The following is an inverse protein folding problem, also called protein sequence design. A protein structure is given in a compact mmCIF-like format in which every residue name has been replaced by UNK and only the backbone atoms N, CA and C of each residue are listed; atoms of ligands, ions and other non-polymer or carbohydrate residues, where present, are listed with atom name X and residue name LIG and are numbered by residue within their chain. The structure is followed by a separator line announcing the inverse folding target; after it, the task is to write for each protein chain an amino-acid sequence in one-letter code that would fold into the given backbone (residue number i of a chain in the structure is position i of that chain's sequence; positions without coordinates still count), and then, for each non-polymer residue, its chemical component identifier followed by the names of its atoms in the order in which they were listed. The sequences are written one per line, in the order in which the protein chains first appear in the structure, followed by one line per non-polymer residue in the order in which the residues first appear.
data_IF_516045899889
#
_entry.id   IF_516045899889
#
_cell.length_a   1.000
_cell.length_b   1.000
_cell.length_c   1.000
_cell.angle_alpha   90.00
_cell.angle_beta   90.00
_cell.angle_gamma   90.00
#
_symmetry.space_group_name_H-M   'P 1'
#
loop_
_entity.id
_entity.type
_entity.pdbx_description
1 polymer ?
#
# COMPACT_ATOMS: atom_id res chain seq x y z
N UNK A 1 10.17 15.96 18.84
CA UNK A 1 9.15 15.93 19.26
C UNK A 1 7.94 16.76 18.42
N UNK A 2 8.50 17.97 19.00
CA UNK A 2 7.80 19.05 18.24
C UNK A 2 7.12 18.92 16.97
N UNK A 3 7.86 18.78 15.65
CA UNK A 3 8.08 18.79 14.42
C UNK A 3 7.56 17.29 14.09
N UNK A 4 7.47 16.26 14.70
CA UNK A 4 6.93 15.02 14.44
C UNK A 4 5.03 15.79 14.96
N UNK A 5 4.84 16.28 16.12
CA UNK A 5 3.34 16.61 16.26
C UNK A 5 2.80 17.72 15.23
N UNK A 6 3.32 18.47 14.64
CA UNK A 6 3.32 19.81 14.03
C UNK A 6 2.82 19.02 12.68
N UNK A 7 3.40 18.31 12.01
CA UNK A 7 3.18 16.72 10.67
C UNK A 7 2.90 16.34 10.85
N UNK A 8 1.82 15.18 12.20
CA UNK A 8 1.04 14.91 12.29
C UNK A 8 -0.24 16.14 12.31
N UNK A 9 -0.33 16.74 12.71
CA UNK A 9 -1.58 17.97 12.65
C UNK A 9 -1.53 18.23 11.56
N UNK A 10 -0.93 18.54 10.81
CA UNK A 10 -0.71 18.88 9.06
C UNK A 10 -1.43 18.16 8.39
N UNK A 11 -1.42 16.42 8.44
CA UNK A 11 -1.81 15.48 8.04
C UNK A 11 -3.56 15.31 8.53
N UNK A 12 -3.67 16.05 9.81
CA UNK A 12 -5.35 16.11 10.17
C UNK A 12 -5.92 17.08 9.43
N UNK A 13 -5.40 18.54 9.25
CA UNK A 13 -5.44 19.74 9.04
C UNK A 13 -5.89 19.42 7.74
N UNK A 14 -5.02 18.89 7.01
CA UNK A 14 -5.04 18.84 5.39
C UNK A 14 -6.27 17.97 4.47
N UNK A 15 -6.53 16.73 5.55
CA UNK A 15 -7.49 16.12 5.11
C UNK A 15 -9.08 17.02 5.33
N UNK A 16 -9.21 18.02 6.39
CA UNK A 16 -10.24 18.98 6.43
C UNK A 16 -10.36 20.11 5.55
N UNK A 17 -9.17 20.34 5.47
CA UNK A 17 -8.90 21.33 4.34
C UNK A 17 -8.94 21.73 3.15
N UNK A 18 -7.54 21.10 2.71
CA UNK A 18 -7.33 20.42 0.67
C UNK A 18 -8.22 19.66 0.71
N UNK A 19 -8.57 18.47 1.55
CA UNK A 19 -9.32 17.13 0.99
C UNK A 19 -10.66 17.99 0.55
N UNK A 20 -11.46 18.58 1.70
CA UNK A 20 -12.69 19.24 1.25
C UNK A 20 -12.54 19.81 -0.35
N UNK A 21 -11.39 21.12 -0.29
CA UNK A 21 -11.13 21.91 -1.63
C UNK A 21 -10.61 20.58 -2.80
N UNK A 22 -10.35 19.44 -2.83
CA UNK A 22 -10.66 18.54 -4.05
C UNK A 22 -12.05 18.18 -4.28
N UNK A 23 -12.69 17.72 -2.90
CA UNK A 23 -14.24 17.43 -2.96
C UNK A 23 -15.03 17.90 -3.97
N UNK A 24 -14.98 19.42 -3.15
CA UNK A 24 -15.47 20.91 -4.20
C UNK A 24 -15.03 20.61 -5.37
N UNK A 25 -14.07 20.51 -6.00
CA UNK A 25 -13.51 20.90 -7.27
C UNK A 25 -14.38 19.72 -7.93
N UNK A 26 -14.24 18.18 -7.54
CA UNK A 26 -15.16 17.12 -8.27
C UNK A 26 -16.38 17.44 -8.51
N UNK A 27 -16.82 17.99 -7.48
CA UNK A 27 -18.58 18.05 -6.94
C UNK A 27 -19.09 16.82 -7.06
N UNK A 28 -18.96 15.97 -5.96
CA UNK A 28 -20.06 14.86 -6.03
C UNK A 28 -21.14 15.16 -5.87
N UNK A 29 -21.83 14.28 -6.45
CA UNK A 29 -23.46 14.35 -6.68
C UNK A 29 -23.99 13.26 -6.15
N UNK A 30 -25.66 12.89 -6.30
CA UNK A 30 -26.40 11.93 -6.05
C UNK A 30 -26.68 10.91 -7.02
N UNK A 31 -26.00 10.67 -7.94
CA UNK A 31 -25.95 9.48 -8.97
C UNK A 31 -25.88 8.20 -8.60
N UNK A 32 -26.66 7.05 -9.11
CA UNK A 32 -26.66 5.91 -9.03
C UNK A 32 -24.89 5.70 -9.29
N UNK A 33 -24.35 4.92 -8.50
CA UNK A 33 -22.99 4.07 -8.97
C UNK A 33 -22.97 2.54 -8.90
N UNK A 34 -21.71 2.66 -9.86
CA UNK A 34 -21.67 0.88 -10.18
C UNK A 34 -21.87 -0.18 -9.57
N UNK A 35 -21.83 0.34 -8.31
CA UNK A 35 -22.17 -0.83 -7.75
C UNK A 35 -23.60 -1.04 -7.44
N UNK A 36 -24.47 -0.32 -7.84
CA UNK A 36 -25.98 -0.20 -7.74
C UNK A 36 -26.48 -0.94 -9.29
N UNK A 37 -25.91 -0.35 -10.01
CA UNK A 37 -26.32 -0.17 -11.06
C UNK A 37 -25.66 -1.18 -12.48
N UNK A 38 -24.79 -2.35 -12.29
CA UNK A 38 -23.88 -3.66 -12.55
C UNK A 38 -23.49 -4.38 -11.75
N UNK A 39 -24.28 -4.55 -10.53
CA UNK A 39 -24.07 -5.56 -9.59
C UNK A 39 -24.19 -6.64 -10.36
N UNK A 40 -22.72 -7.78 -10.25
CA UNK A 40 -22.46 -9.16 -11.07
C UNK A 40 -22.66 -10.08 -9.92
N UNK A 41 -21.97 -9.66 -8.51
CA UNK A 41 -22.08 -10.33 -7.50
C UNK A 41 -20.47 -11.37 -7.32
N UNK A 42 -19.95 -10.60 -8.45
CA UNK A 42 -17.80 -10.79 -8.44
C UNK A 42 -16.97 -9.81 -7.88
N UNK A 43 -16.66 -8.78 -9.05
CA UNK A 43 -16.08 -7.45 -8.49
C UNK A 43 -17.78 -6.01 -8.28
N UNK A 44 -18.50 -6.03 -8.54
CA UNK A 44 -19.31 -5.02 -8.09
C UNK A 44 -20.39 -5.25 -7.64
N UNK A 45 -19.71 -5.35 -6.17
CA UNK A 45 -20.61 -5.62 -4.52
C UNK A 45 -20.60 -4.41 -4.27
N UNK A 46 -22.09 -3.72 -3.42
CA UNK A 46 -22.24 -2.86 -2.85
C UNK A 46 -21.45 -2.71 -1.31
N UNK A 47 -21.08 -2.63 -0.83
CA UNK A 47 -19.97 -2.58 0.65
C UNK A 47 -20.80 -1.51 1.43
N UNK A 48 -20.66 -1.53 2.70
CA UNK A 48 -20.53 -0.52 3.51
C UNK A 48 -19.69 0.94 3.81
N UNK A 49 -19.76 2.04 3.37
CA UNK A 49 -18.22 2.79 3.46
C UNK A 49 -17.21 2.13 4.32
N UNK A 50 -17.41 1.77 5.44
CA UNK A 50 -16.32 1.64 6.55
C UNK A 50 -15.88 0.65 6.08
N UNK A 51 -16.52 -0.74 5.74
CA UNK A 51 -15.52 -1.96 4.99
C UNK A 51 -14.90 -1.12 3.75
N UNK A 52 -14.84 -0.29 3.01
CA UNK A 52 -14.54 -0.16 1.39
C UNK A 52 -13.12 0.83 1.96
N UNK A 53 -13.25 1.53 3.29
CA UNK A 53 -12.42 2.56 3.82
C UNK A 53 -11.43 1.76 4.46
N UNK A 54 -12.00 1.08 4.95
CA UNK A 54 -10.64 -0.45 5.85
C UNK A 54 -10.01 -1.24 4.38
N UNK A 55 -10.39 -1.19 3.57
CA UNK A 55 -9.89 -2.42 2.55
C UNK A 55 -8.77 -1.45 1.80
N UNK A 56 -9.86 0.11 1.45
CA UNK A 56 -8.60 1.07 0.50
C UNK A 56 -7.46 0.83 1.82
N UNK A 57 -7.51 1.51 2.84
CA UNK A 57 -6.63 1.60 3.43
C UNK A 57 -5.70 0.75 3.89
N UNK A 58 -5.94 -0.56 4.02
CA UNK A 58 -5.26 -1.65 4.16
C UNK A 58 -4.37 -2.02 2.86
N UNK A 59 -4.84 -1.80 1.77
CA UNK A 59 -4.27 -2.33 0.22
C UNK A 59 -3.12 -1.42 0.23
N UNK A 60 -4.14 -0.27 -0.06
CA UNK A 60 -2.73 0.83 -0.44
C UNK A 60 -1.67 1.18 0.66
N UNK A 61 -1.77 0.91 1.79
CA UNK A 61 -0.77 0.68 3.00
C UNK A 61 0.32 -0.52 2.50
N UNK A 62 0.24 -1.36 2.07
CA UNK A 62 0.81 -2.68 1.56
C UNK A 62 2.36 -2.41 2.96
N UNK A 63 3.13 -2.44 2.78
CA UNK A 63 4.56 -3.02 2.89
C UNK A 63 5.15 -1.20 3.26
N UNK A 64 4.49 -0.17 2.12
CA UNK A 64 4.92 1.10 2.13
C UNK A 64 5.38 1.64 3.06
N UNK A 65 4.29 2.53 4.09
CA UNK A 65 4.03 3.21 4.80
C UNK A 65 5.34 2.66 6.19
N UNK A 66 5.54 1.17 6.15
CA UNK A 66 6.19 0.53 6.98
C UNK A 66 7.73 0.71 6.80
N UNK A 67 7.80 0.10 6.03
CA UNK A 67 9.39 -0.25 5.34
C UNK A 67 10.22 0.55 4.67
N UNK A 68 9.46 1.35 4.14
CA UNK A 68 9.92 2.61 3.30
C UNK A 68 10.11 4.17 4.52
N UNK A 69 9.06 4.17 5.19
CA UNK A 69 9.52 5.10 6.34
C UNK A 69 10.46 4.80 7.13
N UNK A 70 10.44 3.48 7.57
CA UNK A 70 11.91 3.11 8.24
C UNK A 70 13.10 3.63 7.45
N UNK A 71 13.31 3.25 5.73
CA UNK A 71 14.47 3.36 5.39
C UNK A 71 14.67 4.91 5.14
N UNK A 72 13.24 5.93 5.24
CA UNK A 72 13.60 6.83 5.10
C UNK A 72 13.87 7.76 6.18
N UNK A 73 13.70 7.14 7.52
CA UNK A 73 14.02 7.79 9.18
C UNK A 73 15.42 8.20 8.71
N UNK A 74 16.67 7.18 7.95
CA UNK A 74 17.43 7.65 7.72
C UNK A 74 18.21 9.23 6.91
N UNK A 75 17.60 9.53 6.65
CA UNK A 75 17.46 11.16 5.62
C UNK A 75 17.18 12.16 6.84
N UNK A 76 17.30 11.86 8.37
CA UNK A 76 16.58 13.03 9.45
C UNK A 76 14.80 13.75 8.52
N UNK A 77 14.94 14.70 9.43
CA UNK A 77 13.57 15.65 9.25
C UNK A 77 13.09 15.94 7.82
N UNK A 78 13.81 15.79 7.24
CA UNK A 78 13.78 16.18 5.47
C UNK A 78 12.29 14.69 4.96
N UNK A 79 12.25 13.42 5.74
CA UNK A 79 11.48 12.60 5.75
C UNK A 79 10.05 12.69 6.21
N UNK A 80 9.89 13.29 6.90
CA UNK A 80 8.79 13.96 7.79
C UNK A 80 7.70 15.13 6.85
N UNK A 81 8.60 16.06 6.36
CA UNK A 81 8.23 16.85 5.55
C UNK A 81 7.78 16.24 4.28
N UNK A 82 8.61 15.12 3.51
CA UNK A 82 8.17 14.59 2.44
C UNK A 82 6.83 13.45 2.17
N UNK A 83 7.03 13.14 3.92
CA UNK A 83 5.66 12.31 3.85
C UNK A 83 4.76 13.24 4.02
N UNK A 84 4.47 14.12 4.74
CA UNK A 84 3.38 15.08 5.21
C UNK A 84 2.60 15.60 3.85
N UNK A 85 3.82 16.44 2.97
CA UNK A 85 3.41 17.20 1.70
C UNK A 85 3.38 16.31 0.48
N UNK A 86 4.01 14.69 0.53
CA UNK A 86 3.28 13.96 -0.62
C UNK A 86 1.88 13.40 0.01
N UNK A 87 1.82 13.54 1.06
CA UNK A 87 0.41 12.74 1.24
C UNK A 87 -1.08 13.29 1.07
N UNK A 88 -0.51 15.18 1.59
CA UNK A 88 -1.82 15.59 1.67
C UNK A 88 -1.74 15.98 0.09
N UNK A 89 -0.73 16.53 -0.79
CA UNK A 89 -0.94 17.49 -2.02
C UNK A 89 -0.64 16.35 -2.94
N UNK A 90 -0.12 15.19 -3.07
CA UNK A 90 -0.11 14.27 -4.09
C UNK A 90 -0.18 12.91 -3.74
N UNK A 91 -0.32 12.49 -3.00
CA UNK A 91 -1.02 11.19 -2.92
C UNK A 91 -2.48 10.54 -2.44
N UNK A 92 -3.34 11.83 -1.84
CA UNK A 92 -4.39 11.38 -1.24
C UNK A 92 -5.21 12.14 -2.41
N UNK A 93 -4.65 13.45 -3.42
CA UNK A 93 -5.37 13.66 -4.58
C UNK A 93 -5.05 12.67 -5.22
N UNK A 94 -4.35 11.96 -5.74
CA UNK A 94 -4.09 10.89 -6.47
C UNK A 94 -5.21 9.94 -6.39
N UNK A 95 -5.17 9.38 -5.27
CA UNK A 95 -6.02 8.47 -4.51
C UNK A 95 -7.64 8.77 -4.69
N UNK A 96 -8.26 10.09 -4.43
CA UNK A 96 -9.48 10.51 -4.50
C UNK A 96 -9.71 10.78 -5.64
N UNK A 97 -9.19 11.21 -6.54
CA UNK A 97 -9.42 11.25 -8.28
C UNK A 97 -9.47 10.42 -8.68
N UNK A 98 -8.24 9.38 -9.13
CA UNK A 98 -8.22 8.20 -9.50
C UNK A 98 -9.32 7.02 -9.03
N UNK A 99 -9.95 6.87 -7.76
CA UNK A 99 -11.71 6.80 -7.29
C UNK A 99 -12.55 7.01 -8.25
N UNK A 100 -12.53 8.45 -7.56
CA UNK A 100 -14.22 9.44 -8.39
C UNK A 100 -14.30 9.15 -9.58
N UNK A 101 -12.76 9.51 -10.47
CA UNK A 101 -13.07 9.22 -11.90
C UNK A 101 -13.24 8.04 -12.36
N UNK A 102 -12.82 6.72 -11.76
CA UNK A 102 -13.31 5.60 -11.79
C UNK A 102 -14.27 5.77 -11.68
N UNK A 103 -15.30 5.61 -10.27
CA UNK A 103 -17.04 5.67 -9.86
C UNK A 103 -17.63 6.25 -11.51
N UNK A 104 -17.07 7.09 -11.91
CA UNK A 104 -18.22 8.05 -12.73
C UNK A 104 -17.88 7.64 -14.40
N UNK A 105 -16.89 6.45 -14.59
CA UNK A 105 -16.76 6.00 -15.61
C UNK A 105 -16.73 4.59 -15.27
N UNK A 106 -17.89 4.01 -14.37
CA UNK A 106 -18.60 2.90 -14.17
C UNK A 106 -18.07 1.88 -13.63
N UNK A 107 -16.50 2.44 -12.80
CA UNK A 107 -15.72 1.27 -12.49
C UNK A 107 -14.53 0.70 -13.21
N UNK A 108 -14.60 1.41 -14.85
CA UNK A 108 -13.48 1.50 -15.23
C UNK A 108 -12.43 1.43 -14.93
N UNK A 109 -11.02 0.54 -14.85
CA UNK A 109 -10.08 0.70 -14.77
C UNK A 109 -9.03 2.41 -15.48
N UNK A 110 -7.59 2.49 -14.48
CA UNK A 110 -7.27 3.86 -14.47
C UNK A 110 -6.49 3.56 -16.28
N UNK A 111 -6.22 2.81 -16.83
CA UNK A 111 -5.62 2.70 -18.26
C UNK A 111 -6.67 2.95 -18.79
N UNK A 112 -7.64 2.47 -18.94
CA UNK A 112 -9.18 3.10 -19.67
C UNK A 112 -9.22 4.42 -19.31
N UNK A 113 -9.48 4.86 -18.27
CA UNK A 113 -9.84 6.36 -17.91
C UNK A 113 -8.73 7.00 -18.77
N UNK A 114 -7.71 6.98 -18.78
CA UNK A 114 -6.64 7.74 -19.30
C UNK A 114 -6.64 7.22 -21.25
N UNK A 115 -6.89 6.57 -21.55
CA UNK A 115 -7.66 6.06 -23.04
C UNK A 115 -8.48 7.18 -23.62
N UNK A 116 -9.32 7.19 -22.40
CA UNK A 116 -10.73 8.67 -22.88
C UNK A 116 -10.33 9.99 -23.17
N UNK A 117 -9.08 10.02 -22.48
CA UNK A 117 -8.38 11.59 -21.96
C UNK A 117 -7.26 11.70 -23.26
N UNK A 118 -6.09 10.85 -23.13
CA UNK A 118 -5.20 10.83 -23.54
C UNK A 118 -5.05 9.73 -24.81
N UNK A 119 -6.09 9.41 -25.22
CA UNK A 119 -5.56 8.36 -26.54
C UNK A 119 -5.31 7.11 -26.47
N UNK A 120 -5.57 6.33 -27.51
CA UNK A 120 -5.41 4.68 -27.64
C UNK A 120 -3.86 4.63 -27.20
N UNK A 121 -3.08 5.27 -27.75
CA UNK A 121 -1.81 4.70 -27.59
C UNK A 121 -0.93 4.82 -25.76
N UNK A 122 -1.35 5.75 -25.39
CA UNK A 122 -1.35 5.75 -24.00
C UNK A 122 -1.82 4.64 -23.33
N UNK A 123 -2.77 4.92 -23.38
CA UNK A 123 -3.70 3.84 -23.52
C UNK A 123 -3.15 1.85 -23.30
N UNK A 124 -2.53 1.68 -24.25
CA UNK A 124 -1.84 0.65 -24.34
C UNK A 124 -0.43 0.77 -23.75
N UNK A 125 0.28 1.69 -23.58
CA UNK A 125 1.29 1.79 -22.79
C UNK A 125 1.30 1.58 -21.15
N UNK A 126 0.06 2.62 -21.09
CA UNK A 126 -0.37 2.35 -19.22
C UNK A 126 -0.81 1.02 -18.75
N UNK A 127 -1.85 -0.22 -19.94
CA UNK A 127 -1.75 -1.22 -19.30
C UNK A 127 -0.61 -2.34 -19.54
N UNK A 128 -0.11 -2.48 -20.85
CA UNK A 128 1.23 -2.84 -20.28
C UNK A 128 2.16 -3.10 -19.35
N UNK A 129 2.34 -1.37 -18.95
CA UNK A 129 3.10 -0.95 -17.70
C UNK A 129 2.50 -1.79 -16.45
N UNK A 130 0.82 -1.40 -16.56
CA UNK A 130 0.25 -1.65 -15.05
C UNK A 130 0.30 -3.12 -14.85
N UNK A 131 -0.04 -4.08 -15.93
CA UNK A 131 0.18 -5.31 -15.44
C UNK A 131 1.75 -5.69 -15.17
N UNK A 132 2.78 -5.53 -15.84
CA UNK A 132 3.92 -5.88 -15.75
C UNK A 132 4.20 -5.74 -13.96
N UNK A 133 4.10 -3.97 -13.93
CA UNK A 133 4.10 -3.74 -12.08
C UNK A 133 3.03 -4.63 -11.59
N UNK A 134 2.04 -4.98 -11.47
CA UNK A 134 1.28 -5.94 -10.87
C UNK A 134 1.70 -7.46 -10.48
N UNK A 135 2.47 -7.46 -11.78
CA UNK A 135 2.92 -9.00 -11.47
C UNK A 135 4.56 -9.20 -10.39
N UNK A 136 5.23 -7.93 -10.90
CA UNK A 136 6.24 -7.94 -9.97
C UNK A 136 5.77 -7.72 -8.57
N UNK A 137 4.89 -6.68 -7.99
CA UNK A 137 4.23 -6.13 -6.76
C UNK A 137 3.71 -8.13 -6.33
N UNK A 138 3.16 -8.09 -7.12
CA UNK A 138 2.02 -9.22 -6.40
C UNK A 138 3.64 -10.56 -5.98
N UNK A 139 4.41 -10.59 -6.90
CA UNK A 139 5.46 -11.67 -6.84
C UNK A 139 6.67 -11.54 -5.43
N UNK A 140 6.53 -9.88 -5.21
CA UNK A 140 7.31 -9.31 -4.11
C UNK A 140 6.64 -9.12 -2.52
N UNK A 141 5.67 -9.08 -2.94
CA UNK A 141 4.26 -9.62 -1.87
C UNK A 141 4.27 -10.50 -1.58
N UNK A 142 4.56 -12.10 -2.26
CA UNK A 142 4.92 -13.78 -1.75
C UNK A 142 5.99 -13.48 -0.87
N UNK A 143 7.09 -13.07 -1.33
CA UNK A 143 8.78 -13.24 -0.53
C UNK A 143 8.57 -12.66 0.63
N UNK A 144 8.20 -11.20 1.27
CA UNK A 144 8.36 -10.65 2.25
C UNK A 144 7.52 -11.40 3.47
N UNK A 145 6.35 -10.78 2.84
CA UNK A 145 5.79 -11.98 4.10
C UNK A 145 6.10 -13.63 4.63
N UNK A 146 6.60 -14.32 3.73
CA UNK A 146 7.22 -15.53 3.66
C UNK A 146 8.58 -15.65 4.30
N UNK A 147 9.56 -14.67 4.24
CA UNK A 147 10.20 -14.27 4.59
C UNK A 147 10.45 -14.25 6.33
N UNK A 148 9.15 -13.31 6.82
CA UNK A 148 9.07 -12.90 7.83
C UNK A 148 7.88 -14.10 9.04
N UNK A 149 7.54 -14.77 8.08
CA UNK A 149 6.95 -16.00 8.59
C UNK A 149 7.64 -16.88 9.25
N UNK A 150 9.01 -17.54 8.03
CA UNK A 150 9.94 -18.24 8.10
C UNK A 150 10.41 -17.93 9.78
N UNK A 151 10.80 -16.90 9.76
CA UNK A 151 11.75 -16.40 11.22
C UNK A 151 10.94 -16.76 12.68
N UNK A 152 9.27 -17.08 12.47
CA UNK A 152 8.23 -16.80 13.54
C UNK A 152 7.65 -18.00 14.00
N UNK A 153 8.10 -18.94 12.70
CA UNK A 153 7.92 -19.88 13.08
C UNK A 153 9.09 -21.31 12.75
N UNK A 154 9.02 -22.95 13.23
CA UNK A 154 10.22 -23.70 13.36
C UNK A 154 10.66 -23.64 11.84
N UNK A 155 12.10 -24.33 12.17
CA UNK A 155 12.77 -24.32 10.91
C UNK A 155 12.39 -25.52 9.94
N UNK A 156 11.20 -25.97 10.53
CA UNK A 156 10.58 -26.97 9.49
C UNK A 156 9.51 -26.19 8.47
N UNK A 157 9.63 -25.11 8.62
CA UNK A 157 8.46 -24.52 8.09
C UNK A 157 9.02 -23.08 7.20
N UNK A 158 9.74 -23.44 6.08
CA UNK A 158 10.73 -22.59 5.59
C UNK A 158 10.10 -21.54 4.82
N UNK A 159 10.62 -20.27 4.32
CA UNK A 159 10.40 -19.48 3.59
C UNK A 159 9.47 -20.08 2.36
N UNK A 160 10.03 -21.13 1.66
CA UNK A 160 9.89 -22.17 0.89
C UNK A 160 8.59 -22.26 0.93
N UNK A 161 8.44 -23.58 2.02
CA UNK A 161 6.75 -23.39 2.08
C UNK A 161 5.66 -22.27 2.59
N UNK A 162 6.65 -21.05 3.11
CA UNK A 162 5.35 -19.86 3.32
C UNK A 162 5.12 -19.55 1.63
N UNK A 163 6.42 -19.48 1.00
CA UNK A 163 5.64 -18.89 -0.42
C UNK A 163 4.79 -19.68 -1.03
N UNK A 164 4.79 -20.99 -0.97
CA UNK A 164 3.93 -21.85 -1.38
C UNK A 164 2.39 -21.91 -1.03
N UNK A 165 2.44 -21.43 0.66
CA UNK A 165 1.08 -21.32 1.38
C UNK A 165 0.37 -19.81 0.79
N UNK A 166 1.30 -18.74 0.93
CA UNK A 166 0.76 -17.15 0.82
C UNK A 166 0.60 -17.66 -0.98
N UNK A 167 1.14 -17.60 -2.09
CA UNK A 167 0.79 -17.80 -3.37
C UNK A 167 -0.06 -18.80 -3.99
N UNK A 168 -0.87 -19.71 -3.13
CA UNK A 168 -1.55 -20.69 -3.17
C UNK A 168 -2.84 -19.95 -2.70
N UNK A 169 -2.89 -19.19 -1.64
CA UNK A 169 -3.90 -18.31 -0.94
C UNK A 169 -4.27 -16.91 -2.00
N UNK A 170 -2.89 -16.25 -2.75
CA UNK A 170 -3.37 -15.69 -3.71
C UNK A 170 -4.18 -15.92 -5.15
N UNK A 171 -3.53 -17.29 -5.75
CA UNK A 171 -4.81 -17.91 -6.92
C UNK A 171 -6.57 -18.17 -6.15
N UNK A 172 -6.86 -18.53 -5.14
CA UNK A 172 -8.04 -18.20 -4.33
C UNK A 172 -8.72 -17.35 -4.22
N UNK A 173 -8.05 -16.15 -3.54
CA UNK A 173 -8.30 -14.73 -3.73
C UNK A 173 -8.56 -13.86 -4.70
N UNK A 174 -7.73 -14.19 -6.30
CA UNK A 174 -8.09 -13.66 -7.00
C UNK A 174 -8.77 -14.48 -8.24
N UNK A 175 -9.48 -15.57 -7.80
CA UNK A 175 -10.70 -16.56 -8.27
C UNK A 175 -11.67 -16.35 -7.89
N UNK A 176 -11.85 -15.74 -6.13
CA UNK A 176 -13.41 -15.77 -5.67
C UNK A 176 -13.98 -14.27 -5.83
N UNK A 177 -15.05 -14.41 -5.43
CA UNK A 177 -15.49 -12.37 -5.31
C UNK A 177 -14.99 -12.04 -4.00
N UNK A 178 -14.94 -10.53 -4.43
CA UNK A 178 -14.68 -9.81 -3.39
C UNK A 178 -15.02 -9.92 -1.87
N UNK A 179 -16.14 -10.18 -1.79
CA UNK A 179 -17.48 -9.99 -0.68
C UNK A 179 -16.64 -11.53 0.37
N UNK A 180 -16.12 -12.38 -0.25
CA UNK A 180 -16.19 -13.85 0.28
C UNK A 180 -14.80 -13.43 1.47
N UNK A 181 -13.48 -13.28 0.71
CA UNK A 181 -12.36 -13.06 1.31
C UNK A 181 -12.26 -11.70 1.55
N UNK A 182 -11.96 -10.52 0.83
CA UNK A 182 -11.74 -9.55 1.15
C UNK A 182 -12.87 -8.82 1.77
N UNK A 183 -13.72 -8.71 1.67
CA UNK A 183 -15.42 -8.05 2.43
C UNK A 183 -14.93 -8.16 3.95
N UNK A 184 -14.44 -9.63 4.34
CA UNK A 184 -14.89 -10.25 5.81
C UNK A 184 -13.69 -10.26 6.57
N UNK A 185 -12.49 -10.74 5.58
CA UNK A 185 -10.91 -10.42 6.64
C UNK A 185 -9.85 -9.25 6.39
N UNK A 186 -10.47 -8.23 5.16
CA UNK A 186 -9.43 -7.43 5.45
C UNK A 186 -9.67 -6.19 6.22
N UNK A 187 -11.14 -6.22 6.63
CA UNK A 187 -11.03 -5.25 7.95
C UNK A 187 -10.89 -5.16 9.27
N UNK A 188 -10.71 -6.84 9.22
CA UNK A 188 -9.84 -7.29 10.50
C UNK A 188 -8.44 -6.87 10.86
N UNK A 189 -7.89 -7.07 9.28
CA UNK A 189 -6.40 -6.73 9.48
C UNK A 189 -6.03 -5.29 9.80
N UNK A 190 -7.14 -4.46 8.68
CA UNK A 190 -6.63 -3.17 8.70
C UNK A 190 -6.99 -2.47 10.59
N UNK A 191 -7.59 -3.34 10.96
CA UNK A 191 -7.98 -2.35 12.47
C UNK A 191 -6.76 -3.38 13.74
N UNK A 192 -6.32 -4.47 13.03
CA UNK A 192 -4.56 -4.60 13.47
C UNK A 192 -3.28 -3.98 13.47
N UNK A 193 -3.70 -3.19 12.02
CA UNK A 193 -2.63 -2.36 11.43
C UNK A 193 -2.64 -0.90 12.63
N UNK A 194 -3.98 -0.62 12.37
CA UNK A 194 -4.47 0.55 12.95
C UNK A 194 -4.00 0.61 14.60
N UNK A 195 -4.04 -0.16 15.20
CA UNK A 195 -3.96 -0.78 16.54
C UNK A 195 -2.54 -0.69 16.80
N UNK A 196 -2.07 -1.60 15.59
CA UNK A 196 -0.14 -1.11 16.32
C UNK A 196 0.11 -0.21 15.90
N UNK A 197 -0.22 0.77 15.10
CA UNK A 197 0.19 2.14 14.65
C UNK A 197 -0.05 3.17 15.99
N UNK A 198 -1.58 3.17 16.70
CA UNK A 198 -1.46 3.45 17.48
C UNK A 198 -1.28 3.06 19.05
N UNK A 199 -0.87 1.90 19.14
CA UNK A 199 -0.16 1.80 19.93
C UNK A 199 1.34 2.13 20.09
N UNK A 200 2.08 2.34 19.13
CA UNK A 200 3.18 2.70 18.57
C UNK A 200 3.14 4.66 18.94
N UNK A 201 2.14 4.81 18.42
CA UNK A 201 1.82 6.31 18.85
C UNK A 201 1.97 6.89 20.43
N UNK A 202 1.32 5.85 20.69
CA UNK A 202 1.14 6.25 22.75
C UNK A 202 2.64 6.00 22.84
N UNK A 203 3.45 5.25 22.36
CA UNK A 203 4.81 4.66 23.06
C UNK A 203 5.78 6.21 22.49
N UNK A 204 5.76 6.83 21.62
CA UNK A 204 6.26 7.60 20.90
C UNK A 204 5.70 9.16 22.26
N UNK A 205 4.91 9.16 22.27
CA UNK A 205 4.41 10.01 23.34
C UNK A 205 4.64 9.42 24.76
N UNK A 206 4.82 8.71 25.53
CA UNK A 206 5.34 7.82 26.81
C UNK A 206 6.58 8.07 26.89
N UNK A 207 7.33 8.06 25.72
CA UNK A 207 9.01 7.86 25.48
C UNK A 207 10.06 8.90 25.50
N UNK A 208 8.88 10.12 25.24
CA UNK A 208 9.61 11.27 24.38
C UNK A 208 10.86 11.10 23.78
N UNK A 209 11.53 10.56 22.73
CA UNK A 209 12.59 9.84 22.08
C UNK A 209 12.84 11.26 21.36
N UNK A 210 13.99 11.77 21.70
CA UNK A 210 14.97 12.76 20.93
C UNK A 210 14.52 12.54 18.78
N UNK A 211 13.90 12.97 18.47
CA UNK A 211 13.74 13.12 17.42
C UNK A 211 14.08 14.59 16.43
N UNK A 212 14.64 14.23 15.52
CA UNK A 212 15.22 15.61 14.58
C UNK A 212 13.55 16.76 14.04
N UNK A 213 13.90 17.69 14.93
CA UNK A 213 13.28 19.23 14.66
C UNK A 213 13.75 19.71 12.91
N UNK A 214 12.93 20.44 12.49
CA UNK A 214 13.12 21.59 11.42
C UNK A 214 13.83 22.37 11.27
N UNK A 215 13.94 22.96 12.40
CA UNK A 215 14.95 24.01 12.97
C UNK A 215 16.26 23.38 13.01
N UNK A 216 16.79 22.50 13.01
CA UNK A 216 17.74 21.98 13.26
C UNK A 216 18.80 21.72 11.97
N UNK A 217 17.99 21.62 10.83
CA UNK A 217 18.17 21.71 9.46
C UNK A 217 17.42 20.41 8.80
N UNK A 218 17.36 20.44 7.70
CA UNK A 218 17.21 19.54 6.46
C UNK A 218 18.52 18.56 6.17
N UNK A 219 19.19 18.45 7.05
CA UNK A 219 20.37 17.72 6.38
C UNK A 219 20.19 16.57 5.92
N UNK A 220 21.35 15.62 5.00
CA UNK A 220 21.18 14.00 5.33
C UNK A 220 21.71 13.30 6.78
N UNK A 221 21.33 12.54 7.40
CA UNK A 221 21.54 11.94 8.19
C UNK A 221 22.10 10.21 7.82
N UNK A 222 21.76 9.94 6.89
CA UNK A 222 22.30 8.99 6.30
C UNK A 222 23.93 8.57 6.10
N UNK A 223 24.31 7.67 6.79
CA UNK A 223 25.82 7.11 7.02
C UNK A 223 26.14 7.00 5.81
N UNK A 224 25.92 6.59 4.40
CA UNK A 224 26.16 6.52 2.95
C UNK A 224 25.62 7.92 2.17
N UNK A 225 25.29 9.40 3.00
CA UNK A 225 24.76 10.73 2.12
C UNK A 225 25.34 10.65 0.86
N UNK A 226 26.72 10.49 0.65
CA UNK A 226 27.63 10.66 -0.75
C UNK A 226 27.29 9.70 -1.54
N UNK A 227 26.44 8.57 -1.42
CA UNK A 227 25.99 7.75 -2.54
C UNK A 227 24.40 8.27 -2.36
N UNK A 228 23.62 8.19 -1.46
CA UNK A 228 22.62 8.33 -1.07
C UNK A 228 21.72 9.84 -1.03
N UNK A 229 21.52 10.77 -1.86
CA UNK A 229 21.51 11.85 -1.82
C UNK A 229 19.76 11.93 -1.45
N UNK A 230 19.41 12.90 -0.73
CA UNK A 230 18.29 13.31 -0.60
C UNK A 230 17.17 13.65 -1.52
N UNK A 231 17.51 13.45 -2.24
CA UNK A 231 17.26 13.85 -4.09
C UNK A 231 17.93 13.11 -4.64
N UNK A 232 17.26 12.08 -5.95
CA UNK A 232 16.07 11.88 -5.85
C UNK A 232 15.70 10.33 -4.57
N UNK A 233 16.68 9.67 -3.74
CA UNK A 233 16.49 8.62 -3.07
C UNK A 233 15.59 8.64 -2.24
N UNK A 234 16.06 9.49 -1.21
CA UNK A 234 14.89 9.67 0.21
C UNK A 234 13.53 9.64 -0.60
N UNK A 235 13.36 9.99 -1.78
CA UNK A 235 11.72 10.83 -2.14
C UNK A 235 11.19 9.13 -3.03
N UNK A 236 11.84 8.55 -4.04
CA UNK A 236 11.80 7.00 -3.76
C UNK A 236 11.79 6.38 -2.64
N UNK A 237 12.43 5.73 -1.80
CA UNK A 237 12.50 5.26 -0.45
C UNK A 237 11.18 5.10 0.08
N UNK A 238 10.86 6.96 0.13
CA UNK A 238 9.13 6.80 1.19
C UNK A 238 7.96 6.66 0.33
N UNK A 239 8.30 6.76 -1.33
CA UNK A 239 7.27 7.02 -2.01
C UNK A 239 6.57 6.32 -1.89
N UNK A 240 6.07 5.15 -1.37
CA UNK A 240 5.00 4.38 -0.99
C UNK A 240 3.94 5.13 0.13
N UNK A 241 4.70 5.33 1.17
CA UNK A 241 3.88 6.07 2.36
C UNK A 241 3.95 7.23 1.82
N UNK A 242 4.03 7.94 1.18
CA UNK A 242 3.89 9.30 0.75
C UNK A 242 3.12 9.83 -0.55
N UNK A 243 3.09 8.85 -1.45
CA UNK A 243 2.01 9.28 -2.36
C UNK A 243 1.25 7.92 -3.32
N UNK A 244 1.79 6.73 -2.84
CA UNK A 244 1.27 5.43 -3.11
C UNK A 244 1.25 5.10 -4.62
N UNK A 245 2.12 3.75 -4.61
CA UNK A 245 1.96 3.70 -6.24
C UNK A 245 0.61 2.48 -6.53
N UNK A 246 -0.27 1.84 -5.22
CA UNK A 246 -1.31 1.04 -5.63
C UNK A 246 -2.72 1.86 -5.94
N UNK A 247 -2.92 3.53 -5.52
CA UNK A 247 -4.17 4.20 -5.90
C UNK A 247 -4.46 3.52 -7.26
N UNK A 248 -3.54 3.90 -8.60
CA UNK A 248 -4.40 2.94 -9.62
C UNK A 248 -5.07 2.12 -10.00
N UNK A 249 -4.44 1.01 -9.37
CA UNK A 249 -5.14 -0.41 -8.86
C UNK A 249 -6.10 -0.44 -8.41
N UNK A 250 -6.17 0.09 -6.80
CA UNK A 250 -7.01 -0.49 -6.02
C UNK A 250 -8.39 1.01 -5.88
N UNK A 251 -8.08 1.60 -6.16
CA UNK A 251 -9.15 2.80 -5.98
C UNK A 251 -10.33 2.44 -7.10
N UNK A 252 -10.05 2.34 -8.33
CA UNK A 252 -11.04 1.18 -9.13
C UNK A 252 -11.80 0.68 -8.73
N UNK A 253 -11.11 -0.93 -8.09
CA UNK A 253 -11.51 -1.88 -7.39
C UNK A 253 -12.71 -1.24 -6.29
N UNK A 254 -12.26 -0.36 -5.42
CA UNK A 254 -13.11 -0.19 -4.66
C UNK A 254 -14.31 1.14 -4.72
N UNK A 255 -13.91 1.57 -6.17
CA UNK A 255 -14.93 2.48 -6.94
C UNK A 255 -16.27 1.12 -7.24
N UNK A 256 -15.80 0.26 -7.46
CA UNK A 256 -16.89 -0.51 -7.72
C UNK A 256 -17.89 -1.20 -6.84
N UNK A 257 -17.57 -1.04 -5.77
CA UNK A 257 -18.40 -1.26 -4.03
C UNK A 257 -19.05 -0.31 -3.33
N UNK A 258 -18.47 1.06 -4.15
CA UNK A 258 -19.01 2.60 -3.43
C UNK A 258 -20.90 2.60 -3.74
N UNK A 259 -21.48 2.48 -2.89
CA UNK A 259 -22.79 2.84 -2.90
C UNK A 259 -23.27 4.27 -3.40
N UNK A 260 -22.30 5.94 -2.71
CA UNK A 260 -22.29 7.27 -2.78
C UNK A 260 -20.88 7.52 -3.63
N UNK A 261 -21.45 8.79 -4.64
CA UNK A 261 -19.87 9.22 -4.52
C UNK A 261 -19.59 10.48 -3.60
N UNK A 262 -20.60 10.68 -2.37
CA UNK A 262 -20.24 11.52 -1.17
C UNK A 262 -19.56 10.77 -0.50
N UNK A 263 -19.01 9.38 -0.21
CA UNK A 263 -18.02 8.98 0.48
C UNK A 263 -16.89 8.68 -0.16
N UNK A 264 -16.46 9.34 -1.35
CA UNK A 264 -15.10 9.39 -1.41
C UNK A 264 -13.98 10.08 -1.08
N UNK A 265 -14.29 11.36 -0.79
CA UNK A 265 -13.32 11.57 0.59
C UNK A 265 -12.99 11.01 1.87
N UNK A 266 -14.08 10.48 2.63
CA UNK A 266 -13.71 9.90 3.59
C UNK A 266 -12.90 8.23 2.99
N UNK A 267 -13.64 7.76 2.20
CA UNK A 267 -12.86 6.55 1.44
C UNK A 267 -11.47 6.55 0.74
N UNK A 268 -11.30 7.42 -0.18
CA UNK A 268 -9.84 7.54 -0.96
C UNK A 268 -9.20 8.88 -0.30
N UNK A 269 -9.44 9.81 -0.16
CA UNK A 269 -8.47 10.76 0.44
C UNK A 269 -7.88 10.50 2.00
N UNK A 270 -9.01 9.85 2.44
CA UNK A 270 -8.94 9.69 4.02
C UNK A 270 -8.38 8.11 4.32
N UNK A 271 -8.02 7.72 3.59
CA UNK A 271 -7.36 6.51 3.20
C UNK A 271 -5.58 6.42 3.00
N UNK A 272 -5.54 7.44 2.30
CA UNK A 272 -4.12 7.84 1.86
C UNK A 272 -3.88 8.81 3.08
N UNK A 273 -4.41 9.80 3.62
CA UNK A 273 -3.87 10.60 4.87
C UNK A 273 -4.01 9.34 6.14
N UNK A 274 -4.51 8.18 6.29
CA UNK A 274 -4.34 7.38 7.26
C UNK A 274 -2.95 6.93 7.19
N UNK A 275 -2.37 6.58 5.98
CA UNK A 275 -1.44 5.58 5.34
C UNK A 275 -0.51 6.66 5.85
N UNK A 276 -0.27 7.65 5.27
CA UNK A 276 0.33 8.80 5.63
C UNK A 276 0.81 9.47 7.24
N UNK A 277 -0.34 9.07 7.96
CA UNK A 277 0.05 9.07 9.57
C UNK A 277 0.72 8.24 9.66
N UNK A 278 0.62 6.48 9.66
CA UNK A 278 1.08 5.49 9.77
C UNK A 278 2.50 5.38 9.66
N UNK A 279 2.64 6.03 8.33
CA UNK A 279 4.30 6.06 7.49
C UNK A 279 4.90 7.11 8.79
N UNK A 280 4.49 8.63 9.18
CA UNK A 280 4.98 9.54 10.57
C UNK A 280 5.24 8.46 11.36
N UNK A 281 4.71 7.88 11.38
CA UNK A 281 4.31 7.06 13.31
C UNK A 281 5.59 5.90 13.06
N UNK A 282 5.94 5.24 11.97
CA UNK A 282 6.90 4.27 11.50
C UNK A 282 8.54 5.47 11.61
N UNK A 283 8.35 6.45 10.77
CA UNK A 283 9.75 7.26 10.65
C UNK A 283 9.91 7.50 12.02
N UNK A 284 9.27 8.33 12.83
CA UNK A 284 9.69 8.71 14.15
C UNK A 284 9.86 7.64 14.88
N UNK A 285 9.50 6.00 14.67
CA UNK A 285 9.64 5.31 15.61
C UNK A 285 11.19 4.45 15.26
N UNK A 286 11.37 4.92 13.84
CA UNK A 286 12.69 3.92 13.61
C UNK A 286 13.93 5.00 13.76
N UNK A 287 13.61 6.41 13.85
CA UNK A 287 14.39 8.06 14.11
C UNK A 287 14.76 7.38 15.62
N UNK A 288 14.13 7.23 16.13
CA UNK A 288 14.71 6.62 18.08
C UNK A 288 15.19 5.24 17.79
N UNK A 289 14.97 4.09 17.28
CA UNK A 289 15.54 2.75 16.78
C UNK A 289 17.24 3.12 16.16
N UNK A 290 17.39 3.81 15.37
CA UNK A 290 18.58 4.35 14.69
C UNK A 290 19.61 4.82 15.83
N UNK A 291 18.76 5.91 16.62
CA UNK A 291 19.49 6.65 17.64
C UNK A 291 20.12 5.63 18.83
N UNK A 292 19.43 4.57 19.01
CA UNK A 292 19.63 3.80 20.26
C UNK A 292 20.92 2.92 19.54
N UNK A 293 20.70 2.60 18.64
CA UNK A 293 21.35 1.00 18.03
C UNK A 293 22.42 1.20 17.04
N UNK A 294 22.36 2.62 16.73
CA UNK A 294 23.05 2.83 15.52
C UNK A 294 22.46 2.63 13.86
N UNK A 295 22.87 2.85 12.69
CA UNK A 295 22.19 3.31 11.51
C UNK A 295 22.87 2.14 10.18
N UNK A 296 23.26 0.82 10.96
CA UNK A 296 24.54 0.15 10.07
C UNK A 296 22.94 -1.10 9.69
N UNK A 297 22.08 -1.23 10.82
CA UNK A 297 20.67 -1.94 10.41
C UNK A 297 19.85 -1.80 9.33
N UNK A 298 19.96 -1.96 8.14
CA UNK A 298 19.02 -1.83 6.84
C UNK A 298 17.96 -2.94 6.76
N UNK A 299 17.62 -3.82 7.74
CA UNK A 299 16.53 -4.87 7.22
C UNK A 299 15.91 -4.48 8.25
N UNK A 300 14.42 -3.86 7.16
CA UNK A 300 13.18 -3.24 8.31
C UNK A 300 12.39 -3.80 8.81
N UNK A 301 12.25 -5.61 8.49
CA UNK A 301 11.79 -6.19 9.05
C UNK A 301 12.55 -6.54 10.65
N UNK A 302 13.63 -6.34 10.81
CA UNK A 302 14.47 -6.67 12.13
C UNK A 302 13.58 -5.51 12.94
N UNK A 303 13.71 -4.37 12.13
CA UNK A 303 13.42 -3.24 13.08
C UNK A 303 11.94 -3.10 13.50
N UNK A 304 10.96 -3.48 12.68
CA UNK A 304 9.26 -3.97 13.13
C UNK A 304 9.88 -4.52 14.30
N UNK A 305 9.98 -5.78 14.14
CA UNK A 305 9.82 -6.73 15.36
C UNK A 305 10.55 -6.51 16.80
N UNK A 306 12.21 -5.60 16.96
CA UNK A 306 12.64 -4.80 18.09
C UNK A 306 11.86 -3.78 18.32
N UNK A 307 11.51 -3.09 17.52
CA UNK A 307 10.49 -1.72 18.12
C UNK A 307 8.97 -2.28 19.03
N UNK A 308 8.84 -3.03 18.31
CA UNK A 308 7.12 -3.79 18.83
C UNK A 308 7.41 -4.75 19.64
N UNK A 309 8.14 -5.52 20.13
CA UNK A 309 8.92 -6.12 20.71
C UNK A 309 8.82 -5.28 22.21
N UNK A 310 9.96 -4.28 22.28
CA UNK A 310 10.48 -3.40 23.61
C UNK A 310 9.28 -2.54 23.70
N UNK A 311 8.05 -1.54 22.91
CA UNK A 311 7.33 -0.86 23.11
C UNK A 311 5.96 -1.76 23.53
N UNK A 312 5.42 -2.62 22.83
CA UNK A 312 4.16 -3.21 23.04
C UNK A 312 4.30 -4.73 23.35
N UNK A 313 5.31 -4.87 23.65
CA UNK A 313 5.21 -6.41 24.93
C UNK A 313 5.38 -7.34 23.55
N UNK A 314 4.88 -8.56 24.38
CA UNK A 314 4.61 -9.89 23.32
C UNK A 314 3.51 -9.80 23.35
N UNK A 315 1.93 -9.49 23.42
CA UNK A 315 1.23 -9.53 22.55
C UNK A 315 0.70 -8.46 21.81
N UNK A 316 1.49 -7.66 21.91
CA UNK A 316 1.55 -5.86 21.07
C UNK A 316 2.75 -6.76 20.16
N UNK A 317 3.53 -7.26 20.02
CA UNK A 317 4.03 -7.66 18.59
C UNK A 317 3.67 -9.17 18.19
N UNK A 318 2.96 -9.52 18.95
CA UNK A 318 2.07 -10.74 17.67
C UNK A 318 0.95 -9.68 16.86
N UNK A 319 0.41 -9.08 17.85
CA UNK A 319 -0.35 -8.19 16.84
C UNK A 319 0.15 -7.38 15.63
N UNK A 320 0.87 -6.52 15.85
CA UNK A 320 2.14 -5.80 15.22
C UNK A 320 2.43 -6.66 13.67
N UNK A 321 3.31 -8.23 13.80
CA UNK A 321 3.59 -8.96 13.17
C UNK A 321 2.70 -9.31 12.48
N UNK A 322 1.12 -9.57 13.13
CA UNK A 322 0.26 -9.86 11.96
C UNK A 322 -0.39 -8.74 11.29
N UNK A 323 -0.31 -7.58 11.63
CA UNK A 323 -0.67 -6.52 10.66
C UNK A 323 -0.09 -6.08 9.62
N UNK A 324 2.07 -6.47 9.75
CA UNK A 324 2.74 -6.14 8.94
C UNK A 324 2.63 -7.57 7.88
N UNK A 325 2.65 -8.38 8.10
CA UNK A 325 2.35 -9.37 7.03
C UNK A 325 1.22 -9.63 6.56
N UNK A 326 -0.19 -8.75 7.07
CA UNK A 326 -1.26 -9.27 6.49
C UNK A 326 -1.42 -8.16 5.38
N UNK A 327 -1.01 -6.92 5.83
CA UNK A 327 -0.89 -5.54 4.57
C UNK A 327 -0.33 -6.29 3.10
N UNK A 328 0.82 -6.50 2.79
CA UNK A 328 1.18 -6.84 1.54
C UNK A 328 0.45 -8.57 1.38
N UNK A 329 0.03 -9.56 2.29
CA UNK A 329 -0.80 -10.07 1.51
C UNK A 329 -1.87 -9.93 1.05
N UNK A 330 -2.40 -8.99 1.59
CA UNK A 330 -3.83 -8.38 1.19
C UNK A 330 -3.34 -7.52 0.08
N UNK A 331 -2.33 -6.59 0.00
CA UNK A 331 -2.21 -6.28 -1.47
C UNK A 331 -1.54 -6.66 -2.44
N UNK A 332 -1.24 -8.06 -2.49
CA UNK A 332 -0.59 -8.78 -3.35
C UNK A 332 -1.71 -9.67 -4.23
N UNK A 333 -2.90 -10.10 -3.42
CA UNK A 333 -3.81 -10.43 -3.88
C UNK A 333 -4.75 -9.92 -4.78
N UNK A 334 -5.10 -8.37 -4.47
CA UNK A 334 -5.41 -7.38 -5.20
C UNK A 334 -4.95 -6.71 -5.71
N UNK A 335 -3.17 -6.74 -6.51
CA UNK A 335 -2.56 -6.59 -7.48
C UNK A 335 -2.56 -7.63 -8.80
N UNK A 336 -2.94 -8.94 -8.09
CA UNK A 336 -3.16 -9.60 -9.34
C UNK A 336 -4.38 -9.96 -9.58
N UNK A 337 -5.49 -9.30 -8.50
CA UNK A 337 -6.97 -9.12 -9.36
C UNK A 337 -6.79 -7.97 -10.13
N UNK A 338 -6.39 -7.06 -10.08
CA UNK A 338 -6.05 -5.49 -10.89
C UNK A 338 -5.97 -6.29 -12.30
N UNK A 339 -4.98 -6.63 -12.18
CA UNK A 339 -4.15 -7.12 -13.50
C UNK A 339 -4.47 -7.70 -14.16
N UNK A 340 -5.42 -9.11 -13.64
CA UNK A 340 -6.85 -9.67 -14.20
C UNK A 340 -7.87 -8.96 -14.81
N UNK A 341 -8.27 -8.24 -14.33
CA UNK A 341 -9.25 -7.37 -14.63
C UNK A 341 -8.49 -6.10 -15.85
N UNK A 342 -7.50 -5.60 -15.38
CA UNK A 342 -7.05 -4.74 -17.09
C UNK A 342 -6.99 -6.18 -18.05
N UNK A 343 -6.30 -6.82 -18.63
CA UNK A 343 -6.31 -7.99 -19.52
C UNK A 343 -7.85 -8.51 -19.52
N UNK A 344 -8.44 -8.65 -18.71
CA UNK A 344 -9.76 -9.04 -19.05
C UNK A 344 -10.50 -7.77 -19.74
N UNK A 345 -10.10 -6.81 -19.63
CA UNK A 345 -11.19 -5.07 -20.29
C UNK A 345 -10.45 -5.30 -21.50
N UNK A 346 -9.09 -5.42 -21.74
CA UNK A 346 -7.91 -5.71 -23.21
C UNK A 346 -8.75 -6.76 -24.07
N UNK A 347 -9.33 -7.94 -23.23
CA UNK A 347 -9.82 -9.02 -24.50
C UNK A 347 -11.14 -9.11 -24.44
N UNK A 348 -11.99 -8.13 -23.76
CA UNK A 348 -12.91 -7.68 -24.14
C UNK A 348 -14.20 -9.14 -23.15
N UNK A 349 -13.46 -10.09 -22.24
CA UNK A 349 -13.79 -11.38 -21.42
C UNK A 349 -14.74 -10.74 -20.55
N UNK A 350 -15.60 -11.10 -20.11
CA UNK A 350 -16.83 -11.21 -18.75
C UNK A 350 -16.03 -11.56 -17.85
N UNK A 351 -16.44 -11.49 -16.65
CA UNK A 351 -15.54 -11.61 -15.79
C UNK A 351 -16.66 -13.12 -14.41
N UNK A 352 -17.64 -13.04 -14.75
CA UNK A 352 -18.41 -14.07 -14.47
C UNK A 352 -18.21 -15.48 -14.33
N UNK A 353 -17.67 -15.98 -15.69
CA UNK A 353 -17.07 -17.02 -15.36
C UNK A 353 -15.67 -17.83 -14.73
N UNK A 354 -15.65 -18.32 -13.60
CA UNK A 354 -14.44 -19.37 -13.66
C UNK A 354 -13.83 -19.44 -14.58
N UNK A 355 -13.92 -20.20 -15.44
CA UNK A 355 -13.06 -20.45 -16.80
C UNK A 355 -12.55 -19.27 -17.07
N UNK A 356 -13.02 -18.42 -17.44
CA UNK A 356 -12.53 -17.03 -18.35
C UNK A 356 -11.40 -16.31 -17.55
N UNK A 357 -11.88 -16.56 -16.31
CA UNK A 357 -10.93 -15.96 -15.04
C UNK A 357 -9.56 -16.63 -15.53
N UNK A 358 -9.64 -18.22 -15.27
CA UNK A 358 -8.40 -18.91 -14.77
C UNK A 358 -7.60 -19.01 -16.27
N UNK A 359 -7.97 -18.75 -17.49
CA UNK A 359 -7.33 -18.09 -18.69
C UNK A 359 -6.91 -17.25 -18.51
N UNK A 360 -7.07 -15.96 -18.05
CA UNK A 360 -6.16 -14.80 -17.80
C UNK A 360 -4.91 -15.11 -16.60
N UNK A 361 -5.23 -15.45 -15.47
CA UNK A 361 -4.86 -15.64 -14.48
C UNK A 361 -3.32 -17.02 -14.36
N UNK A 362 -4.19 -18.15 -15.31
CA UNK A 362 -2.65 -18.91 -15.21
C UNK A 362 -1.70 -18.46 -15.90
N UNK A 363 -1.43 -17.50 -17.35
CA UNK A 363 -0.30 -16.90 -17.55
C UNK A 363 0.27 -16.05 -16.56
N UNK A 364 -0.26 -15.21 -16.21
CA UNK A 364 -0.03 -13.85 -14.74
C UNK A 364 0.94 -15.24 -13.62
N UNK A 365 0.17 -16.15 -13.30
CA UNK A 365 0.77 -16.63 -11.82
C UNK A 365 1.86 -17.56 -12.83
N UNK A 366 2.06 -18.48 -13.70
CA UNK A 366 3.42 -19.00 -14.42
C UNK A 366 4.65 -18.02 -14.07
N UNK A 367 3.77 -16.46 -14.76
CA UNK A 367 5.02 -15.31 -14.73
C UNK A 367 5.30 -15.13 -13.42
N UNK A 368 4.75 -14.90 -12.34
CA UNK A 368 5.04 -14.84 -11.24
C UNK A 368 5.86 -16.11 -10.56
N UNK A 369 5.91 -17.20 -10.48
CA UNK A 369 6.23 -18.35 -10.21
C UNK A 369 7.80 -18.05 -10.61
N UNK A 370 7.96 -17.90 -11.85
CA UNK A 370 9.25 -17.56 -12.40
C UNK A 370 10.13 -16.24 -11.92
N UNK A 371 9.41 -15.51 -11.23
CA UNK A 371 10.00 -14.12 -10.67
C UNK A 371 10.14 -14.89 -9.29
N UNK A 372 9.49 -15.36 -8.65
CA UNK A 372 9.48 -16.04 -7.12
C UNK A 372 11.18 -17.06 -7.51
N UNK A 373 10.90 -17.83 -8.39
CA UNK A 373 12.04 -18.61 -8.36
C UNK A 373 13.38 -17.80 -8.26
N UNK A 374 13.28 -17.03 -9.41
CA UNK A 374 14.60 -16.45 -9.58
C UNK A 374 14.89 -15.66 -8.26
N UNK A 375 14.11 -14.97 -7.60
CA UNK A 375 14.13 -14.49 -6.17
C UNK A 375 14.80 -15.33 -5.02
N UNK A 376 14.52 -16.83 -5.11
CA UNK A 376 15.16 -17.78 -4.23
C UNK A 376 16.42 -18.11 -4.88
N UNK A 377 16.95 -18.24 -5.72
CA UNK A 377 18.03 -18.82 -6.73
C UNK A 377 19.26 -17.61 -6.23
N UNK A 378 19.06 -16.38 -6.27
CA UNK A 378 19.92 -15.67 -5.61
C UNK A 378 19.99 -14.67 -5.10
N UNK A 379 21.07 -14.25 -4.42
CA UNK A 379 20.84 -14.34 -2.39
C UNK A 379 20.66 -12.61 -2.67
N UNK A 380 20.90 -11.91 -4.12
CA UNK A 380 20.18 -10.54 -4.57
C UNK A 380 18.78 -10.34 -4.70
N UNK A 381 18.58 -11.28 -5.36
CA UNK A 381 17.23 -11.09 -6.44
C UNK A 381 16.54 -10.47 -5.96
N UNK A 382 15.97 -11.07 -4.74
CA UNK A 382 14.41 -10.01 -3.70
C UNK A 382 15.19 -8.71 -3.76
N UNK A 383 16.28 -8.38 -3.24
CA UNK A 383 16.43 -6.90 -3.34
C UNK A 383 16.63 -6.17 -5.12
N UNK A 384 16.80 -6.92 -5.76
CA UNK A 384 16.89 -6.43 -7.53
C UNK A 384 15.40 -6.48 -7.98
N UNK A 385 14.44 -6.97 -7.48
CA UNK A 385 12.89 -7.09 -7.76
C UNK A 385 12.33 -6.13 -7.07
N UNK A 386 12.99 -5.64 -5.64
CA UNK A 386 12.30 -5.00 -5.04
C UNK A 386 12.65 -3.59 -5.22
N UNK A 387 13.97 -3.25 -5.80
CA UNK A 387 14.54 -1.94 -6.31
C UNK A 387 14.01 -1.57 -7.74
N UNK A 388 13.68 -2.81 -8.81
CA UNK A 388 12.84 -2.71 -9.66
C UNK A 388 11.49 -2.05 -9.56
N UNK A 389 11.05 -2.06 -8.55
CA UNK A 389 9.78 -2.28 -7.97
C UNK A 389 9.87 -1.07 -7.89
N UNK A 390 10.55 0.00 -6.71
CA UNK A 390 10.67 1.20 -6.36
C UNK A 390 11.10 2.34 -7.36
N UNK A 391 11.39 1.95 -8.22
CA UNK A 391 12.27 2.91 -9.40
C UNK A 391 11.03 2.79 -10.76
N UNK A 392 9.88 2.18 -10.48
CA UNK A 392 8.91 1.60 -11.18
C UNK A 392 7.56 2.17 -10.47
N UNK A 393 7.42 2.65 -8.99
CA UNK A 393 6.50 3.11 -8.85
C UNK A 393 6.25 4.66 -9.15
N UNK A 394 5.29 5.08 -9.39
CA UNK A 394 4.76 6.53 -10.48
C UNK A 394 4.70 7.78 -8.76
#
# INVERSE_FOLDING_TARGET
MITFTLCLLALIVGYFTYGRLMERVFGPDDRKTPALTKADGVDYIPLPTWKIFMIQFLNIAGLGPIFGAIMGAKFGSSSYLWIVLGSIFAGAVHDYFAGMLSLRHEGESLPEIIGRYLGLTTKQIMRGFTVILMILVGSVFVAGPAGLLAKLTPESLDATFWIIVVFAYYILATLLPVDKIIGKIYPLFAIALLFMAVGILVMLYVNHPALPELWDGLQNTNPEASELPIFPIMFVSIACGAISGFHATQSPLMARCMTSERHGRPVFYGAMITEGIVALIWAAAATYFFHENGMEESNASVIVDAITKEWLGTIGGVLAILGVIAAPITSGDTAFRSARLIVADFLGLEQKSMRRRLYICIPMFVAAIGLLLYSLRDANGFNMIWRCLLYTSP
#
